data_IF_281248555866
#
_entry.id   IF_281248555866
#
_cell.length_a   1.000
_cell.length_b   1.000
_cell.length_c   1.000
_cell.angle_alpha   90.00
_cell.angle_beta   90.00
_cell.angle_gamma   90.00
#
_symmetry.space_group_name_H-M   'P 1'
#
loop_
_entity.id
_entity.type
_entity.pdbx_description
1 polymer ?
#
# COMPACT_ATOMS: atom_id res chain seq x y z
N UNK A 1 24.29 20.73 -5.65
CA UNK A 1 23.51 19.65 -6.72
C UNK A 1 22.26 19.53 -5.55
N UNK A 2 21.39 20.49 -5.68
CA UNK A 2 19.81 19.92 -4.98
C UNK A 2 19.29 18.75 -5.70
N UNK A 3 19.10 17.54 -4.79
CA UNK A 3 18.46 16.47 -4.81
C UNK A 3 16.69 16.54 -4.77
N UNK A 4 16.18 17.45 -6.41
CA UNK A 4 15.27 17.31 -6.53
C UNK A 4 14.41 15.91 -6.44
N UNK A 5 13.46 15.95 -5.27
CA UNK A 5 12.39 15.32 -5.44
C UNK A 5 12.03 14.40 -6.94
N UNK A 6 12.44 13.58 -6.85
CA UNK A 6 11.66 12.86 -8.54
C UNK A 6 9.79 12.87 -7.95
N UNK A 7 9.19 13.86 -9.37
CA UNK A 7 7.71 13.83 -9.38
C UNK A 7 7.15 13.42 -10.75
N UNK A 8 6.44 12.87 -10.39
CA UNK A 8 5.51 12.13 -11.66
C UNK A 8 4.09 12.94 -11.48
N UNK A 9 3.68 13.17 -12.68
CA UNK A 9 2.27 13.53 -13.07
C UNK A 9 1.23 12.76 -13.56
N UNK A 10 0.09 12.51 -12.67
CA UNK A 10 -0.82 11.45 -13.26
C UNK A 10 -2.51 12.12 -13.28
N UNK A 11 -3.10 11.50 -14.37
CA UNK A 11 -4.26 12.13 -14.61
C UNK A 11 -5.32 11.89 -14.06
N UNK A 12 -6.62 11.80 -13.56
CA UNK A 12 -7.15 11.29 -12.81
C UNK A 12 -8.74 12.40 -13.80
N UNK A 13 -9.35 11.84 -13.57
CA UNK A 13 -11.23 12.45 -13.74
C UNK A 13 -11.25 13.82 -12.55
N UNK A 14 -12.24 14.93 -12.45
CA UNK A 14 -12.57 16.12 -11.27
C UNK A 14 -12.41 15.37 -10.09
N UNK A 15 -13.72 14.49 -10.52
CA UNK A 15 -14.51 13.93 -9.01
C UNK A 15 -13.26 13.03 -8.30
N UNK A 16 -13.12 12.26 -8.95
CA UNK A 16 -11.67 12.19 -7.69
C UNK A 16 -10.16 12.49 -7.83
N UNK A 17 -10.26 14.02 -8.33
CA UNK A 17 -9.20 15.10 -7.84
C UNK A 17 -9.64 15.34 -6.32
N UNK A 18 -11.08 15.86 -6.57
CA UNK A 18 -11.71 16.73 -5.64
C UNK A 18 -11.91 15.95 -4.41
N UNK A 19 -11.92 14.48 -4.21
CA UNK A 19 -12.12 13.38 -3.34
C UNK A 19 -10.96 13.69 -2.53
N UNK A 20 -10.00 13.03 -3.40
CA UNK A 20 -8.25 13.29 -2.76
C UNK A 20 -8.10 14.48 -2.36
N UNK A 21 -8.68 15.43 -2.58
CA UNK A 21 -7.55 17.07 -2.04
C UNK A 21 -9.29 17.25 -0.52
N UNK A 22 -10.15 16.45 -0.76
CA UNK A 22 -11.08 16.52 0.31
C UNK A 22 -10.21 15.84 1.58
N UNK A 23 -10.17 14.54 1.25
CA UNK A 23 -9.37 13.47 2.29
C UNK A 23 -8.49 13.94 2.55
N UNK A 24 -7.26 14.58 1.91
CA UNK A 24 -5.71 15.00 2.12
C UNK A 24 -6.20 16.07 3.46
N UNK A 25 -7.07 17.29 2.90
CA UNK A 25 -7.51 18.06 4.14
C UNK A 25 -7.75 17.19 5.48
N UNK A 26 -8.61 16.31 5.69
CA UNK A 26 -9.11 15.63 6.45
C UNK A 26 -7.72 15.14 7.37
N UNK A 27 -7.19 14.73 6.92
CA UNK A 27 -5.57 14.13 7.03
C UNK A 27 -4.68 14.74 7.54
N UNK A 28 -4.65 16.31 7.34
CA UNK A 28 -4.22 17.05 7.34
C UNK A 28 -2.64 17.42 6.75
N UNK A 29 -3.26 16.48 5.30
CA UNK A 29 -1.49 16.03 4.24
C UNK A 29 -1.63 16.31 3.19
N UNK A 30 -0.76 16.47 2.01
CA UNK A 30 -0.71 16.98 0.96
C UNK A 30 -1.65 15.76 0.02
N UNK A 31 -2.01 16.13 -1.07
CA UNK A 31 -2.48 15.15 -2.54
C UNK A 31 -1.44 14.19 -2.09
N UNK A 32 -0.30 14.24 -2.50
CA UNK A 32 0.76 13.21 -2.51
C UNK A 32 1.22 12.51 -1.81
N UNK A 33 1.17 12.97 -0.02
CA UNK A 33 1.26 11.75 0.91
C UNK A 33 -0.27 11.26 1.03
N UNK A 34 -1.51 11.46 0.30
CA UNK A 34 -2.28 11.19 0.92
C UNK A 34 -2.34 9.77 -0.30
N UNK A 35 -2.15 10.12 -1.08
CA UNK A 35 -1.53 8.28 -2.68
C UNK A 35 -0.65 8.18 -1.92
N UNK A 36 0.52 8.18 -1.65
CA UNK A 36 1.37 7.69 -0.77
C UNK A 36 0.91 6.34 0.14
N UNK A 37 0.34 7.28 1.33
CA UNK A 37 -0.42 6.45 2.00
C UNK A 37 -1.19 5.02 1.25
N UNK A 38 -2.38 5.68 0.30
CA UNK A 38 -3.42 4.69 -0.13
C UNK A 38 -2.84 3.92 -1.19
N UNK A 39 -1.40 3.94 -1.75
CA UNK A 39 -1.05 3.58 -2.77
C UNK A 39 -0.24 1.64 -1.79
N UNK A 40 0.63 2.73 -0.31
CA UNK A 40 1.05 1.80 0.21
C UNK A 40 0.03 0.71 0.93
N UNK A 41 -1.77 1.23 1.49
CA UNK A 41 -2.75 0.32 1.84
C UNK A 41 -2.55 -0.70 1.13
N UNK A 42 -3.10 -0.48 -0.27
CA UNK A 42 -3.32 -1.04 -0.95
C UNK A 42 -2.53 -2.38 -1.43
N UNK A 43 -1.61 -2.54 -1.40
CA UNK A 43 -0.16 -2.72 -1.22
C UNK A 43 0.02 -4.07 0.37
N UNK A 44 -0.65 -3.67 1.46
CA UNK A 44 -0.38 -4.13 2.50
C UNK A 44 -1.58 -5.24 2.36
N UNK A 45 -3.21 -4.67 1.92
CA UNK A 45 -4.37 -4.96 1.52
C UNK A 45 -3.50 -6.89 0.93
N UNK A 46 -3.24 -6.38 -0.23
CA UNK A 46 -2.97 -7.83 -1.07
C UNK A 46 -2.17 -8.75 -0.05
N UNK A 47 -0.71 -8.33 0.56
CA UNK A 47 0.19 -9.10 1.19
C UNK A 47 -0.77 -9.86 2.43
N UNK A 48 -1.93 -8.95 3.02
CA UNK A 48 -2.48 -9.35 3.96
C UNK A 48 -3.71 -10.35 3.15
N UNK A 49 -4.21 -10.81 2.05
CA UNK A 49 -4.73 -11.40 1.33
C UNK A 49 -3.76 -12.30 0.97
N UNK A 50 -2.51 -12.77 0.81
CA UNK A 50 -1.66 -13.63 0.44
C UNK A 50 -1.51 -14.25 1.34
N UNK A 51 -1.21 -13.76 2.82
CA UNK A 51 -0.73 -14.42 4.04
C UNK A 51 -2.00 -15.00 4.66
N UNK A 52 -3.35 -14.49 4.77
CA UNK A 52 -3.99 -15.43 5.11
C UNK A 52 -4.33 -16.44 4.69
N UNK A 53 -3.85 -16.84 3.31
CA UNK A 53 -4.05 -18.43 2.63
C UNK A 53 -4.25 -19.67 4.06
N UNK A 54 -4.14 -20.31 4.55
CA UNK A 54 -3.65 -21.29 5.06
C UNK A 54 -2.64 -22.21 4.12
N UNK A 55 -1.76 -22.43 5.70
CA UNK A 55 -0.86 -23.42 4.96
C UNK A 55 -1.59 -24.56 4.57
N UNK A 56 -0.83 -25.15 3.57
CA UNK A 56 -0.77 -26.75 2.63
C UNK A 56 -0.12 -27.60 3.63
N UNK A 57 -0.52 -28.10 4.33
CA UNK A 57 0.32 -29.80 5.07
C UNK A 57 1.05 -30.19 4.57
N UNK A 58 1.98 -30.19 3.67
CA UNK A 58 3.49 -29.81 3.32
C UNK A 58 4.37 -28.75 3.87
N UNK A 59 3.70 -27.18 3.90
CA UNK A 59 4.32 -26.61 4.70
C UNK A 59 4.08 -26.40 5.82
N UNK A 60 3.04 -27.30 6.37
CA UNK A 60 3.08 -27.05 8.45
C UNK A 60 4.03 -28.30 8.29
N UNK A 61 4.25 -29.11 7.40
CA UNK A 61 5.07 -30.46 8.17
C UNK A 61 6.21 -29.71 7.96
N UNK A 62 6.70 -29.18 6.99
CA UNK A 62 8.30 -28.45 7.01
C UNK A 62 8.27 -27.55 8.09
N UNK A 63 7.93 -26.89 8.53
CA UNK A 63 7.74 -25.85 9.52
C UNK A 63 7.76 -26.38 11.16
N UNK A 64 6.84 -27.29 11.24
CA UNK A 64 6.95 -28.32 12.35
C UNK A 64 8.34 -29.56 12.29
N UNK A 65 9.15 -29.69 10.88
CA UNK A 65 10.01 -30.73 10.80
C UNK A 65 11.30 -30.21 12.17
N UNK A 66 11.42 -31.65 13.36
CA UNK A 66 12.08 -31.49 14.05
C UNK A 66 14.13 -30.84 13.37
N UNK A 67 13.99 -29.69 14.32
CA UNK A 67 15.56 -29.45 13.80
C UNK A 67 17.03 -30.25 14.37
N UNK A 68 16.81 -31.61 14.85
CA UNK A 68 17.75 -32.80 14.83
C UNK A 68 18.21 -32.20 16.52
#
# INVERSE_FOLDING_TARGET
MLICMQSTSVRIDQATHMELKRLARELGATVGETVALAVRRLRQDRIGAELSTALTTSEVEWLDADLG
#
